data_IF_387835640371
#
_entry.id   IF_387835640371
#
_cell.length_a   1.000
_cell.length_b   1.000
_cell.length_c   1.000
_cell.angle_alpha   90.00
_cell.angle_beta   90.00
_cell.angle_gamma   90.00
#
_symmetry.space_group_name_H-M   'P 1'
#
loop_
_entity.id
_entity.type
_entity.pdbx_description
1 polymer ?
#
# COMPACT_ATOMS: atom_id res chain seq x y z
N UNK A 1 17.06 -31.78 -6.88
CA UNK A 1 15.92 -30.94 -7.70
C UNK A 1 15.97 -29.10 -7.83
N UNK A 2 15.78 -28.50 -8.83
CA UNK A 2 16.19 -27.07 -9.18
C UNK A 2 14.84 -26.37 -8.86
N UNK A 3 14.65 -24.95 -8.13
CA UNK A 3 13.82 -24.49 -7.33
C UNK A 3 13.66 -23.57 -8.81
N UNK A 4 12.19 -22.87 -8.76
CA UNK A 4 12.59 -21.72 -9.96
C UNK A 4 13.61 -20.95 -9.64
N UNK A 5 14.01 -19.74 -10.75
CA UNK A 5 14.58 -18.71 -10.57
C UNK A 5 14.15 -17.87 -10.06
N UNK A 6 12.03 -18.10 -10.66
CA UNK A 6 12.03 -16.54 -10.45
C UNK A 6 11.46 -16.32 -8.59
N UNK A 7 11.37 -16.98 -8.03
CA UNK A 7 11.67 -16.72 -6.83
C UNK A 7 12.55 -16.43 -5.75
N UNK A 8 13.83 -16.08 -6.24
CA UNK A 8 15.73 -16.15 -5.89
C UNK A 8 15.25 -14.64 -5.67
N UNK A 9 14.68 -13.52 -5.95
CA UNK A 9 14.43 -12.10 -6.37
C UNK A 9 13.70 -11.86 -5.26
N UNK A 10 12.82 -12.50 -4.81
CA UNK A 10 11.37 -12.17 -4.10
C UNK A 10 11.90 -11.88 -2.22
N UNK A 11 11.78 -10.61 -2.06
CA UNK A 11 11.96 -9.87 -0.84
C UNK A 11 10.61 -8.91 -0.40
N UNK A 12 10.61 -9.53 1.00
CA UNK A 12 9.33 -8.57 2.03
C UNK A 12 9.98 -8.17 3.23
N UNK A 13 10.84 -7.14 3.23
CA UNK A 13 11.50 -6.58 4.86
C UNK A 13 10.79 -6.95 5.54
N UNK A 14 9.41 -6.32 5.62
CA UNK A 14 7.94 -6.06 6.69
C UNK A 14 8.03 -7.54 7.00
N UNK A 15 8.21 -8.62 6.68
CA UNK A 15 8.13 -10.11 7.05
C UNK A 15 9.05 -10.76 7.43
N UNK A 16 9.98 -10.42 6.95
CA UNK A 16 11.70 -10.60 7.14
C UNK A 16 12.18 -10.47 8.20
N UNK A 17 12.08 -9.15 8.79
CA UNK A 17 12.32 -8.87 10.48
C UNK A 17 11.61 -9.30 11.24
N UNK A 18 10.48 -9.88 10.80
CA UNK A 18 10.15 -11.01 12.06
C UNK A 18 10.61 -12.00 12.53
N UNK A 19 11.72 -12.86 11.61
CA UNK A 19 12.71 -13.34 12.03
C UNK A 19 13.32 -13.25 13.31
N UNK A 20 13.86 -11.79 13.52
CA UNK A 20 14.66 -11.23 14.36
C UNK A 20 13.50 -11.28 15.98
N UNK A 21 12.54 -10.82 15.25
CA UNK A 21 11.25 -10.89 16.76
C UNK A 21 11.20 -11.76 17.31
N UNK A 22 11.03 -12.73 16.68
CA UNK A 22 10.84 -14.06 17.04
C UNK A 22 12.02 -14.79 17.69
N UNK A 23 12.96 -14.62 17.25
CA UNK A 23 14.33 -14.81 18.17
C UNK A 23 14.44 -14.13 19.56
N UNK A 24 13.98 -12.76 19.71
CA UNK A 24 13.88 -11.64 20.71
C UNK A 24 12.59 -12.48 21.74
N UNK A 25 11.69 -12.71 20.93
CA UNK A 25 10.63 -12.90 21.92
C UNK A 25 10.66 -14.74 22.35
N UNK A 26 11.31 -15.33 22.33
CA UNK A 26 11.85 -16.90 22.65
C UNK A 26 12.39 -16.29 23.89
N UNK A 27 13.39 -15.53 23.91
CA UNK A 27 14.05 -14.81 25.06
C UNK A 27 13.45 -14.56 26.39
N UNK A 28 11.76 -14.44 26.30
CA UNK A 28 11.34 -14.13 27.23
C UNK A 28 10.74 -12.43 27.15
N UNK A 29 11.18 -12.06 25.94
CA UNK A 29 11.36 -10.33 26.26
C UNK A 29 9.65 -9.94 25.53
N UNK A 30 9.16 -8.77 26.20
CA UNK A 30 8.16 -8.21 25.27
C UNK A 30 8.61 -7.77 24.19
N UNK A 31 7.72 -7.46 22.90
CA UNK A 31 7.85 -6.63 21.64
C UNK A 31 6.87 -5.74 21.76
N UNK A 32 7.36 -4.57 21.03
CA UNK A 32 6.44 -3.23 20.72
C UNK A 32 5.97 -2.95 19.26
N UNK A 33 5.16 -3.69 18.86
CA UNK A 33 4.94 -4.14 17.14
C UNK A 33 4.69 -2.13 16.63
N UNK A 34 5.89 -1.93 16.00
CA UNK A 34 5.66 -0.62 15.59
C UNK A 34 5.82 -1.31 13.68
N UNK A 35 5.67 -2.21 13.01
CA UNK A 35 6.48 -2.60 12.00
C UNK A 35 4.96 -3.22 10.98
N UNK A 36 3.79 -3.31 11.39
CA UNK A 36 2.94 -4.23 10.72
C UNK A 36 1.75 -2.95 10.25
N UNK A 37 1.25 -2.81 9.19
CA UNK A 37 0.26 -1.98 9.37
C UNK A 37 -0.99 -2.55 8.70
N UNK A 38 -1.18 -3.31 10.17
CA UNK A 38 -2.73 -4.18 9.81
C UNK A 38 -3.14 -3.17 11.16
N UNK A 39 -4.33 -2.60 11.04
CA UNK A 39 -5.09 -1.81 12.47
C UNK A 39 -5.90 -2.69 12.84
N UNK A 40 -6.43 -3.89 12.29
CA UNK A 40 -7.54 -4.37 13.30
C UNK A 40 -6.58 -5.07 14.39
N UNK A 41 -5.33 -5.04 14.37
CA UNK A 41 -4.59 -5.94 15.25
C UNK A 41 -4.63 -4.85 16.33
N UNK A 42 -4.80 -3.58 16.44
CA UNK A 42 -4.80 -2.67 17.66
C UNK A 42 -6.53 -2.24 18.09
N UNK A 43 -6.53 -1.00 18.68
CA UNK A 43 -8.24 -0.81 18.75
C UNK A 43 -8.94 -0.31 18.34
N UNK A 44 -8.53 -0.58 16.90
CA UNK A 44 -9.61 -0.39 15.19
C UNK A 44 -10.31 -1.74 14.98
N UNK A 45 -11.34 -1.82 14.89
CA UNK A 45 -12.74 -3.10 15.23
C UNK A 45 -13.17 -2.68 13.73
N UNK A 46 -13.38 -3.67 13.11
CA UNK A 46 -13.96 -3.96 11.60
C UNK A 46 -15.90 -3.44 12.28
N UNK A 47 -16.27 -2.56 11.23
CA UNK A 47 -18.09 -2.40 12.03
C UNK A 47 -18.83 -3.39 12.21
N UNK A 48 -19.73 -3.36 13.43
CA UNK A 48 -20.28 -4.29 13.31
C UNK A 48 -21.46 -4.41 12.06
N UNK A 49 -22.09 -3.67 11.69
CA UNK A 49 -22.99 -3.87 10.07
C UNK A 49 -22.18 -4.45 9.31
N UNK A 50 -21.24 -4.13 9.18
CA UNK A 50 -19.77 -4.87 8.29
C UNK A 50 -19.73 -6.57 8.42
N UNK A 51 -19.62 -6.67 9.64
CA UNK A 51 -19.34 -8.37 10.16
C UNK A 51 -20.72 -9.02 10.21
N UNK A 52 -21.80 -8.45 10.64
CA UNK A 52 -23.38 -9.24 10.78
C UNK A 52 -23.63 -9.33 9.19
N UNK A 53 -23.15 -8.42 8.56
CA UNK A 53 -23.14 -8.73 6.66
C UNK A 53 -22.70 -10.01 6.12
N UNK A 54 -20.94 -10.48 6.90
CA UNK A 54 -20.62 -11.46 6.52
C UNK A 54 -21.18 -12.96 6.96
N UNK A 55 -21.68 -12.75 8.22
CA UNK A 55 -22.39 -13.72 9.09
C UNK A 55 -23.45 -14.03 8.23
N UNK A 56 -24.49 -12.75 7.64
CA UNK A 56 -25.62 -13.69 7.45
C UNK A 56 -25.38 -14.31 5.64
N UNK A 57 -24.62 -13.71 5.51
CA UNK A 57 -24.01 -14.32 4.11
C UNK A 57 -23.67 -15.35 4.00
N UNK A 58 -23.34 -15.96 5.07
CA UNK A 58 -22.91 -17.24 5.41
C UNK A 58 -23.97 -18.39 5.88
N UNK A 59 -24.58 -17.89 6.61
CA UNK A 59 -26.19 -18.09 7.33
C UNK A 59 -27.14 -18.51 6.18
N UNK A 60 -27.68 -17.50 5.35
CA UNK A 60 -28.55 -17.38 4.51
C UNK A 60 -28.28 -17.47 2.84
N UNK A 61 -27.54 -17.18 2.82
CA UNK A 61 -26.78 -17.49 1.57
C UNK A 61 -26.26 -18.81 0.93
N UNK A 62 -26.66 -19.54 0.15
CA UNK A 62 -26.15 -20.90 -0.97
C UNK A 62 -24.93 -19.94 -0.98
N UNK A 63 -23.41 -20.86 -0.82
CA UNK A 63 -21.87 -20.24 -1.25
C UNK A 63 -21.71 -21.22 -2.38
N UNK A 64 -22.01 -20.27 -3.59
CA UNK A 64 -21.92 -21.03 -5.04
C UNK A 64 -20.57 -20.02 -5.38
N UNK A 65 -20.03 -20.22 -6.55
CA UNK A 65 -19.27 -20.04 -7.25
C UNK A 65 -19.76 -18.67 -8.14
N UNK A 66 -18.94 -17.29 -7.81
CA UNK A 66 -20.12 -16.10 -8.37
C UNK A 66 -19.28 -16.14 -9.90
N UNK A 67 -19.49 -15.37 -10.59
CA UNK A 67 -18.46 -14.77 -11.83
C UNK A 67 -17.28 -14.74 -11.52
N UNK A 68 -15.87 -15.04 -12.21
CA UNK A 68 -14.92 -14.68 -12.14
C UNK A 68 -14.50 -13.03 -11.74
N UNK A 69 -15.62 -12.48 -12.58
CA UNK A 69 -15.09 -11.03 -12.42
C UNK A 69 -15.46 -10.28 -10.95
N UNK A 70 -16.62 -11.12 -10.24
CA UNK A 70 -17.24 -10.73 -9.05
C UNK A 70 -18.30 -10.41 -9.14
N UNK A 71 -18.62 -10.71 -8.21
CA UNK A 71 -20.83 -10.35 -7.87
C UNK A 71 -20.98 -8.67 -8.55
N UNK A 72 -21.97 -8.84 -9.11
CA UNK A 72 -22.35 -7.73 -10.02
C UNK A 72 -22.87 -7.02 -9.09
N UNK A 73 -23.29 -7.14 -8.14
CA UNK A 73 -23.95 -6.02 -7.20
C UNK A 73 -22.63 -5.00 -6.54
N UNK A 74 -21.10 -6.07 -6.13
CA UNK A 74 -20.49 -5.28 -5.49
C UNK A 74 -19.12 -4.65 -6.64
N UNK A 75 -19.35 -5.24 -8.13
CA UNK A 75 -19.10 -4.27 -9.34
C UNK A 75 -19.97 -2.58 -8.92
N UNK A 76 -21.11 -2.93 -9.00
CA UNK A 76 -21.96 -1.70 -9.20
C UNK A 76 -21.24 -0.96 -8.36
N UNK A 77 -21.11 -1.45 -6.83
CA UNK A 77 -20.90 -0.84 -5.76
C UNK A 77 -19.72 0.40 -5.80
N UNK A 78 -18.50 -0.52 -6.29
CA UNK A 78 -17.28 0.20 -6.85
C UNK A 78 -17.24 0.94 -7.76
N UNK A 79 -17.71 0.80 -8.86
CA UNK A 79 -18.42 1.76 -9.75
C UNK A 79 -18.63 3.08 -9.30
N UNK A 80 -19.98 2.95 -8.46
CA UNK A 80 -20.43 4.30 -7.68
C UNK A 80 -19.33 4.84 -7.40
N UNK A 81 -18.57 4.24 -6.30
CA UNK A 81 -17.84 4.47 -5.30
C UNK A 81 -16.52 5.18 -6.55
N UNK A 82 -15.97 4.92 -7.30
CA UNK A 82 -14.80 5.24 -8.23
C UNK A 82 -15.46 6.65 -8.90
N UNK A 83 -16.51 6.50 -9.59
CA UNK A 83 -17.16 7.41 -10.48
C UNK A 83 -17.44 8.62 -9.15
N UNK A 84 -17.23 8.89 -8.19
CA UNK A 84 -17.39 9.98 -7.17
C UNK A 84 -16.38 10.42 -6.98
N UNK A 85 -15.14 9.57 -7.26
CA UNK A 85 -13.82 10.21 -7.13
C UNK A 85 -13.10 10.77 -8.58
N UNK A 86 -14.74 10.63 -9.80
CA UNK A 86 -13.89 11.63 -11.25
C UNK A 86 -13.28 10.02 -11.73
N UNK A 87 -13.53 8.87 -11.46
CA UNK A 87 -12.74 7.90 -12.29
C UNK A 87 -13.78 7.25 -12.98
N UNK A 88 -13.62 7.43 -14.32
CA UNK A 88 -14.88 6.88 -15.18
C UNK A 88 -14.41 5.15 -15.66
N UNK A 89 -15.30 4.57 -14.97
CA UNK A 89 -15.27 3.06 -15.03
C UNK A 89 -16.46 2.18 -14.96
N UNK A 90 -17.16 1.03 -16.16
CA UNK A 90 -18.38 0.75 -16.07
C UNK A 90 -18.14 -0.77 -15.27
N UNK A 91 -19.22 -1.46 -14.92
CA UNK A 91 -19.01 -2.55 -14.47
C UNK A 91 -18.46 -3.62 -14.62
N UNK A 92 -18.26 -3.88 -16.12
CA UNK A 92 -17.25 -4.62 -17.21
C UNK A 92 -15.78 -4.20 -16.91
N UNK A 93 -15.29 -2.98 -17.03
CA UNK A 93 -14.04 -2.93 -16.55
C UNK A 93 -13.66 -3.16 -14.95
N UNK A 94 -14.60 -3.44 -14.24
CA UNK A 94 -13.73 -4.63 -12.57
C UNK A 94 -14.24 -5.78 -12.08
N UNK A 95 -12.90 -5.55 -11.71
CA UNK A 95 -12.18 -6.98 -11.71
C UNK A 95 -12.77 -7.34 -9.84
N UNK A 96 -13.15 -7.82 -9.08
CA UNK A 96 -12.83 -8.12 -7.92
C UNK A 96 -11.83 -9.07 -7.60
N UNK A 97 -11.16 -9.08 -6.47
CA UNK A 97 -10.06 -9.45 -6.45
C UNK A 97 -9.56 -9.77 -4.72
N UNK A 98 -8.93 -10.56 -4.19
CA UNK A 98 -8.70 -11.17 -3.25
C UNK A 98 -7.72 -10.82 -2.29
N UNK A 99 -8.20 -9.22 -2.32
CA UNK A 99 -6.95 -8.27 -1.86
C UNK A 99 -6.50 -7.33 -3.20
N UNK A 100 -5.80 -6.28 -3.04
CA UNK A 100 -4.76 -5.44 -3.74
C UNK A 100 -3.44 -6.41 -3.83
N UNK A 101 -3.51 -7.08 -2.86
CA UNK A 101 -2.00 -7.85 -3.60
C UNK A 101 -2.28 -8.89 -4.77
N UNK A 102 -3.56 -9.84 -5.02
CA UNK A 102 -3.79 -10.47 -6.14
C UNK A 102 -4.39 -9.35 -7.52
N UNK A 103 -4.49 -8.21 -7.56
CA UNK A 103 -4.97 -7.40 -8.27
C UNK A 103 -3.96 -6.73 -8.89
N UNK A 104 -2.74 -6.51 -7.30
CA UNK A 104 -1.16 -6.51 -8.15
C UNK A 104 -0.79 -7.38 -8.95
N UNK A 105 -0.70 -8.43 -8.57
CA UNK A 105 -0.70 -9.66 -9.45
C UNK A 105 -0.88 -9.99 -10.47
N UNK A 106 -2.29 -9.82 -10.84
CA UNK A 106 -2.66 -10.27 -11.79
C UNK A 106 -2.46 -9.07 -13.12
N UNK A 107 -2.58 -7.56 -12.51
CA UNK A 107 -1.90 -6.55 -13.39
C UNK A 107 -0.37 -6.67 -13.60
N UNK A 108 0.72 -7.19 -12.87
CA UNK A 108 1.89 -7.18 -13.11
C UNK A 108 1.94 -8.69 -14.12
N UNK A 109 1.26 -9.77 -13.73
CA UNK A 109 1.16 -11.00 -15.26
C UNK A 109 0.69 -10.85 -16.59
N UNK A 110 -0.16 -9.62 -16.63
CA UNK A 110 -0.75 -8.76 -18.00
C UNK A 110 0.17 -8.20 -18.38
N UNK A 111 1.27 -7.50 -17.90
CA UNK A 111 1.93 -6.43 -18.69
C UNK A 111 3.72 -6.38 -18.51
N UNK A 112 3.97 -7.58 -17.61
CA UNK A 112 5.53 -7.49 -17.22
C UNK A 112 5.95 -8.69 -18.04
N UNK A 113 6.74 -8.50 -19.03
CA UNK A 113 7.71 -9.38 -20.02
C UNK A 113 9.10 -9.36 -19.12
N UNK A 114 9.54 -10.61 -19.41
CA UNK A 114 10.86 -10.92 -19.11
C UNK A 114 11.48 -9.31 -19.70
N UNK A 115 12.40 -8.49 -18.79
CA UNK A 115 13.12 -7.23 -19.39
C UNK A 115 12.48 -6.01 -19.32
N UNK A 116 11.31 -5.94 -19.21
CA UNK A 116 10.22 -5.17 -19.14
C UNK A 116 10.48 -4.24 -17.75
N UNK A 117 10.43 -3.09 -17.74
CA UNK A 117 11.17 -1.87 -16.35
C UNK A 117 9.85 -1.50 -16.31
N UNK A 118 9.61 -1.41 -14.83
CA UNK A 118 8.14 -0.89 -13.66
C UNK A 118 8.60 0.17 -13.16
N UNK A 119 8.62 0.89 -13.48
CA UNK A 119 8.62 2.48 -12.47
C UNK A 119 8.44 3.07 -11.89
N UNK A 120 9.00 2.87 -10.45
CA UNK A 120 7.56 3.30 -9.34
C UNK A 120 8.48 4.17 -8.26
N UNK A 121 7.73 4.96 -7.62
CA UNK A 121 8.23 6.22 -7.08
C UNK A 121 9.26 5.72 -5.90
N UNK A 122 10.47 6.00 -5.36
CA UNK A 122 11.54 5.45 -3.82
C UNK A 122 11.71 6.36 -3.14
N UNK A 123 10.64 5.78 -1.79
CA UNK A 123 10.57 4.31 -1.40
C UNK A 123 9.53 3.90 -1.84
N UNK A 124 8.95 2.63 -1.41
CA UNK A 124 7.69 2.34 -2.70
C UNK A 124 7.93 1.03 -1.87
N UNK A 125 6.48 0.31 -1.84
CA UNK A 125 5.87 -0.99 -0.66
C UNK A 125 6.72 -2.00 -1.64
N UNK A 126 7.06 -2.63 -0.96
CA UNK A 126 7.87 -3.81 -1.60
C UNK A 126 7.29 -4.69 -2.52
N UNK A 127 6.11 -5.39 -2.21
CA UNK A 127 5.67 -6.10 -3.15
C UNK A 127 5.72 -6.02 -4.39
N UNK A 128 5.85 -4.57 -4.91
CA UNK A 128 5.58 -4.00 -6.30
C UNK A 128 6.83 -4.30 -7.18
N UNK A 129 8.13 -4.10 -5.83
CA UNK A 129 9.06 -4.83 -7.18
C UNK A 129 9.45 -5.99 -6.89
N UNK A 130 8.77 -6.90 -6.06
CA UNK A 130 8.78 -8.54 -6.14
C UNK A 130 8.07 -8.79 -6.69
N UNK A 131 6.79 -8.74 -7.44
CA UNK A 131 5.80 -8.83 -8.46
C UNK A 131 7.04 -8.04 -10.04
N UNK A 132 6.88 -7.30 -10.10
CA UNK A 132 7.80 -7.23 -11.10
C UNK A 132 9.03 -7.94 -11.45
N UNK A 133 9.69 -8.44 -10.39
CA UNK A 133 10.64 -9.66 -10.18
C UNK A 133 10.45 -10.79 -10.72
N UNK A 134 9.09 -11.01 -10.27
CA UNK A 134 8.55 -12.39 -10.24
C UNK A 134 8.07 -13.26 -11.61
N UNK A 135 7.92 -12.08 -12.26
CA UNK A 135 7.60 -12.19 -13.64
C UNK A 135 8.78 -11.58 -14.80
N UNK A 136 9.90 -11.41 -14.16
CA UNK A 136 11.34 -11.31 -15.19
C UNK A 136 11.30 -10.09 -15.56
N UNK A 137 10.66 -8.73 -14.92
CA UNK A 137 10.47 -7.40 -15.01
C UNK A 137 12.03 -7.33 -14.15
N UNK A 138 11.76 -5.16 -14.46
CA UNK A 138 12.75 -5.01 -13.42
C UNK A 138 12.65 -3.65 -12.85
N UNK A 139 12.36 -3.25 -11.67
CA UNK A 139 12.10 -2.01 -10.92
C UNK A 139 13.01 -0.74 -10.83
N UNK A 140 12.34 -0.17 -11.73
CA UNK A 140 13.16 1.12 -12.05
C UNK A 140 12.71 2.61 -10.97
N UNK A 141 13.73 2.44 -9.58
CA UNK A 141 13.12 3.47 -8.48
C UNK A 141 13.45 5.26 -9.12
N UNK A 142 12.38 5.99 -8.99
CA UNK A 142 12.85 7.37 -9.58
C UNK A 142 12.84 8.39 -7.67
N UNK A 143 13.51 9.34 -8.06
CA UNK A 143 13.26 10.11 -6.11
C UNK A 143 12.37 10.86 -6.27
N UNK A 144 11.93 11.52 -5.15
CA UNK A 144 10.70 12.02 -4.71
C UNK A 144 11.79 13.39 -4.00
N UNK A 145 11.65 14.64 -4.04
CA UNK A 145 11.97 15.69 -3.64
C UNK A 145 11.54 15.68 -2.39
N UNK A 146 12.25 16.33 -1.61
CA UNK A 146 11.91 16.45 -0.27
C UNK A 146 11.01 17.06 0.68
N UNK A 147 9.92 17.77 -0.50
CA UNK A 147 8.77 18.04 -0.34
C UNK A 147 7.40 16.98 -0.93
N UNK A 148 7.99 15.65 -1.18
CA UNK A 148 7.34 14.77 -1.25
C UNK A 148 6.79 15.11 -2.78
N UNK A 149 6.93 16.04 -3.42
CA UNK A 149 6.48 16.08 -5.13
C UNK A 149 7.46 14.76 -5.74
N UNK A 150 7.04 14.62 -6.80
CA UNK A 150 7.90 13.20 -8.14
C UNK A 150 8.87 14.61 -8.88
N UNK A 151 9.79 13.88 -8.50
CA UNK A 151 11.42 14.67 -9.68
C UNK A 151 11.28 13.83 -10.88
N UNK A 152 10.59 14.82 -11.41
CA UNK A 152 10.48 14.55 -13.23
C UNK A 152 11.43 14.10 -14.30
N UNK A 153 12.43 15.08 -13.47
CA UNK A 153 13.70 14.91 -14.76
C UNK A 153 14.37 13.68 -14.03
N UNK A 154 14.35 13.49 -12.84
CA UNK A 154 15.02 11.55 -12.31
C UNK A 154 14.01 10.93 -13.19
N UNK A 155 12.53 11.20 -12.87
CA UNK A 155 11.69 9.81 -13.69
C UNK A 155 12.12 10.08 -15.29
N UNK A 156 12.17 10.82 -15.95
CA UNK A 156 12.65 10.67 -17.04
C UNK A 156 13.70 10.36 -17.91
N UNK A 157 14.83 10.61 -16.69
CA UNK A 157 16.34 9.84 -17.02
C UNK A 157 16.24 8.66 -17.23
N UNK A 158 14.96 7.91 -16.53
CA UNK A 158 15.49 6.56 -16.26
C UNK A 158 14.26 6.06 -17.42
N UNK A 159 13.59 6.34 -17.80
CA UNK A 159 12.59 5.75 -19.03
C UNK A 159 13.27 5.19 -20.34
N UNK A 160 13.39 3.91 -20.62
CA UNK A 160 13.84 3.27 -21.51
C UNK A 160 13.05 2.67 -22.47
N UNK A 161 13.42 2.10 -23.80
CA UNK A 161 12.50 1.42 -24.77
C UNK A 161 12.06 0.63 -23.65
N UNK A 162 12.25 -0.08 -22.68
CA UNK A 162 11.93 -1.20 -22.12
C UNK A 162 10.69 -1.16 -21.15
N UNK A 163 10.81 0.39 -20.40
CA UNK A 163 9.64 1.02 -20.02
C UNK A 163 8.46 0.46 -20.16
N UNK A 164 7.35 -0.08 -19.11
CA UNK A 164 6.01 -1.06 -19.55
C UNK A 164 5.00 0.14 -18.57
N UNK A 165 5.66 0.49 -17.44
CA UNK A 165 4.36 0.81 -16.50
C UNK A 165 5.25 1.96 -15.64
N UNK A 166 4.49 2.77 -15.05
CA UNK A 166 4.75 3.74 -13.59
C UNK A 166 3.82 3.22 -13.01
N UNK A 167 3.98 3.25 -11.98
CA UNK A 167 3.66 3.15 -10.21
C UNK A 167 3.17 4.48 -9.46
N UNK A 168 1.81 4.50 -9.16
CA UNK A 168 1.66 5.65 -7.91
C UNK A 168 0.83 5.15 -6.99
N UNK A 169 1.59 5.43 -6.20
CA UNK A 169 1.13 5.27 -4.67
C UNK A 169 0.66 6.32 -3.72
N UNK A 170 -0.67 6.20 -3.88
CA UNK A 170 -0.88 7.57 -3.02
C UNK A 170 -2.43 7.34 -2.23
N UNK A 171 -2.56 7.65 -0.99
CA UNK A 171 -1.41 7.60 0.07
C UNK A 171 -0.14 6.69 -0.14
N UNK A 172 1.30 6.97 0.23
CA UNK A 172 2.32 6.18 0.35
C UNK A 172 2.69 5.35 1.47
N UNK A 173 2.92 4.01 1.09
CA UNK A 173 3.55 3.58 1.88
C UNK A 173 4.86 3.17 1.32
N UNK A 174 6.27 3.96 2.30
CA UNK A 174 6.27 3.73 3.90
C UNK A 174 5.96 4.97 4.23
N UNK A 175 5.84 6.02 2.97
CA UNK A 175 6.10 7.91 3.46
C UNK A 175 4.77 8.43 4.13
N UNK A 176 3.32 7.87 3.90
CA UNK A 176 2.67 8.91 4.08
C UNK A 176 2.10 10.16 3.62
N UNK A 177 3.13 10.04 1.87
CA UNK A 177 2.85 11.34 1.45
C UNK A 177 1.31 10.84 0.54
N UNK A 178 0.63 12.22 -0.01
CA UNK A 178 -0.31 12.34 -0.90
C UNK A 178 -0.07 13.21 -1.72
N UNK A 179 0.23 12.68 -3.19
CA UNK A 179 0.25 13.34 -4.39
C UNK A 179 -1.08 14.56 -4.27
N UNK A 180 -0.56 15.62 -4.72
CA UNK A 180 -1.60 16.68 -5.12
C UNK A 180 -1.86 16.48 -6.60
N UNK A 181 -3.18 17.48 -7.43
CA UNK A 181 -3.41 17.11 -8.68
C UNK A 181 -2.74 17.26 -9.65
N UNK A 182 -1.70 18.58 -8.99
CA UNK A 182 -0.63 18.87 -10.05
C UNK A 182 0.18 17.38 -10.38
N UNK A 183 0.87 17.28 -9.24
CA UNK A 183 1.68 16.22 -9.32
C UNK A 183 1.38 14.78 -10.19
N UNK A 184 -0.05 14.43 -9.82
CA UNK A 184 -0.87 13.53 -10.49
C UNK A 184 -1.16 13.86 -12.33
N UNK A 185 -1.39 15.04 -12.54
CA UNK A 185 -1.09 15.52 -13.90
C UNK A 185 -0.01 14.74 -14.75
N UNK A 186 1.08 15.77 -13.99
CA UNK A 186 2.42 15.71 -14.53
C UNK A 186 3.00 14.03 -14.48
N UNK A 187 2.78 13.41 -13.44
CA UNK A 187 2.89 11.88 -14.00
C UNK A 187 1.87 10.71 -14.95
N UNK A 188 0.88 11.40 -15.16
CA UNK A 188 -0.35 11.03 -16.38
C UNK A 188 0.38 11.60 -17.95
N UNK A 189 1.16 12.89 -18.05
CA UNK A 189 1.38 13.68 -18.82
C UNK A 189 2.57 12.74 -19.39
N UNK A 190 3.58 12.42 -18.33
CA UNK A 190 4.69 12.02 -18.81
C UNK A 190 4.36 10.03 -19.23
N UNK A 191 3.25 9.28 -18.41
CA UNK A 191 3.12 8.32 -19.00
C UNK A 191 2.24 8.27 -20.39
N UNK A 192 1.64 8.63 -20.67
CA UNK A 192 0.77 9.46 -21.65
C UNK A 192 1.99 9.58 -23.06
N UNK A 193 2.72 10.51 -22.85
CA UNK A 193 3.94 10.82 -23.64
C UNK A 193 4.74 9.45 -24.31
N UNK A 194 5.66 8.59 -22.97
CA UNK A 194 5.92 7.71 -23.35
C UNK A 194 5.53 6.16 -23.80
N UNK A 195 3.73 6.59 -23.59
CA UNK A 195 3.13 5.31 -23.91
C UNK A 195 3.18 3.93 -22.83
N UNK A 196 3.26 4.33 -21.17
CA UNK A 196 3.48 3.57 -20.40
C UNK A 196 2.04 3.41 -19.70
N UNK A 197 1.74 2.55 -19.55
CA UNK A 197 0.24 1.87 -18.25
C UNK A 197 0.82 2.69 -16.69
N UNK A 198 -0.22 3.15 -16.46
CA UNK A 198 -0.11 3.69 -15.12
C UNK A 198 -0.86 2.61 -14.16
N UNK A 199 0.01 1.62 -13.19
CA UNK A 199 -0.77 1.86 -12.03
C UNK A 199 -0.98 2.39 -10.68
N UNK A 200 -2.48 2.89 -10.51
CA UNK A 200 -2.31 3.58 -9.65
C UNK A 200 -2.99 2.76 -8.21
N UNK A 201 -2.26 3.04 -7.03
CA UNK A 201 -2.60 2.18 -5.68
C UNK A 201 -3.35 3.29 -4.83
N UNK A 202 -4.66 3.25 -4.88
CA UNK A 202 -5.39 4.01 -3.87
C UNK A 202 -5.88 3.59 -2.28
N UNK A 203 -5.38 2.62 -2.22
CA UNK A 203 -5.43 1.51 -0.73
C UNK A 203 -5.92 2.36 0.25
N UNK A 204 -5.39 3.53 0.44
CA UNK A 204 -5.35 4.35 2.03
C UNK A 204 -6.37 5.74 1.15
N UNK A 205 -6.85 5.71 -0.01
CA UNK A 205 -7.90 6.79 -0.56
C UNK A 205 -8.68 7.91 0.39
N UNK A 206 -9.70 7.03 1.72
CA UNK A 206 -9.65 7.43 2.86
C UNK A 206 -9.10 7.68 4.21
N UNK A 207 -8.38 7.45 4.38
CA UNK A 207 -6.85 7.74 5.33
C UNK A 207 -6.06 8.78 5.14
N UNK A 208 -6.96 10.40 4.97
CA UNK A 208 -5.77 11.34 4.88
C UNK A 208 -6.24 12.48 5.72
N UNK A 209 -5.25 13.52 6.30
CA UNK A 209 -5.26 14.33 7.10
C UNK A 209 -5.31 15.26 6.24
N UNK A 210 -5.68 16.97 6.81
CA UNK A 210 -5.46 18.10 6.44
C UNK A 210 -5.47 18.73 5.36
N UNK A 211 -6.26 17.80 4.27
CA UNK A 211 -6.61 18.46 2.96
C UNK A 211 -7.85 17.12 2.84
N UNK A 212 -8.42 17.30 1.42
CA UNK A 212 -9.18 16.29 0.56
C UNK A 212 -7.81 15.55 -0.43
N UNK A 213 -8.28 13.95 -0.42
CA UNK A 213 -7.69 13.20 -1.31
C UNK A 213 -8.35 13.61 -2.55
N UNK A 214 -7.16 13.73 -3.71
CA UNK A 214 -6.98 13.73 -4.56
C UNK A 214 -6.96 12.76 -5.66
N UNK A 215 -8.31 12.08 -5.96
CA UNK A 215 -8.03 10.40 -6.63
C UNK A 215 -7.58 10.87 -7.71
N UNK A 216 -6.65 9.43 -8.60
CA UNK A 216 -6.33 9.62 -10.04
C UNK A 216 -7.66 9.63 -11.00
N UNK A 217 -8.78 9.76 -11.23
CA UNK A 217 -9.90 9.92 -11.70
C UNK A 217 -9.95 11.61 -11.94
N UNK A 218 -9.56 12.42 -11.10
CA UNK A 218 -9.51 13.39 -11.21
C UNK A 218 -8.45 14.22 -12.70
N UNK A 219 -7.62 13.26 -13.29
CA UNK A 219 -6.48 13.87 -14.02
C UNK A 219 -6.18 13.24 -15.30
N UNK A 220 -7.02 11.34 -15.10
CA UNK A 220 -6.79 10.35 -15.36
C UNK A 220 -7.41 10.68 -17.08
N UNK A 221 -8.46 11.18 -17.15
CA UNK A 221 -8.87 11.44 -18.88
C UNK A 221 -9.12 10.23 -19.52
N UNK A 222 -8.20 10.13 -20.74
CA UNK A 222 -8.24 8.96 -21.83
C UNK A 222 -7.07 8.07 -21.26
N UNK A 223 -6.33 8.07 -20.08
CA UNK A 223 -5.01 7.95 -20.32
C UNK A 223 -4.83 5.91 -19.45
N UNK A 224 -4.18 5.08 -20.15
CA UNK A 224 -3.86 3.86 -19.69
C UNK A 224 -3.97 3.65 -18.02
N UNK A 225 -4.80 4.18 -17.24
CA UNK A 225 -5.12 3.70 -15.79
C UNK A 225 -5.33 2.37 -15.23
N UNK A 226 -4.34 1.56 -14.38
CA UNK A 226 -5.14 0.39 -14.35
C UNK A 226 -5.27 0.54 -12.71
N UNK A 227 -6.50 1.15 -11.79
CA UNK A 227 -6.50 1.72 -10.53
C UNK A 227 -6.71 0.11 -9.76
N UNK A 228 -6.15 -0.10 -8.68
CA UNK A 228 -6.27 -0.82 -7.51
C UNK A 228 -6.67 -0.03 -6.29
N UNK A 229 -7.45 -0.82 -5.80
CA UNK A 229 -8.47 -0.38 -4.49
C UNK A 229 -8.78 -1.44 -3.52
N UNK A 230 -9.16 -1.77 -1.89
CA UNK A 230 -9.85 -2.28 -1.37
C UNK A 230 -9.96 -2.16 -0.13
N UNK A 231 -10.55 -3.24 0.88
CA UNK A 231 -11.36 -2.77 1.80
C UNK A 231 -10.61 -3.21 3.05
N UNK A 232 -9.29 -3.46 3.01
CA UNK A 232 -8.33 -3.77 4.23
C UNK A 232 -7.94 -2.29 5.07
N UNK A 233 -7.91 -1.80 4.51
CA UNK A 233 -7.44 -0.17 5.75
C UNK A 233 -8.90 0.23 5.67
N UNK A 234 -8.84 0.94 4.78
CA UNK A 234 -10.68 2.08 5.30
C UNK A 234 -11.80 1.48 5.92
N UNK A 235 -12.07 0.21 5.58
CA UNK A 235 -13.04 -1.03 6.41
C UNK A 235 -12.62 -2.00 7.17
N UNK A 236 -10.71 -1.77 7.51
CA UNK A 236 -10.94 -2.84 8.86
C UNK A 236 -11.02 -4.38 8.52
N UNK A 237 -10.87 -4.72 7.04
CA UNK A 237 -10.71 -5.74 6.69
C UNK A 237 -9.77 -6.34 5.90
N UNK A 238 -8.47 -6.41 6.73
CA UNK A 238 -7.63 -6.64 6.64
C UNK A 238 -7.18 -8.46 6.07
N UNK A 239 -7.93 -9.05 6.93
CA UNK A 239 -8.07 -10.49 7.17
C UNK A 239 -8.60 -11.16 6.01
N UNK A 240 -9.62 -10.40 5.34
CA UNK A 240 -10.89 -10.66 4.77
C UNK A 240 -10.70 -11.08 3.11
N UNK A 241 -9.54 -10.48 2.98
CA UNK A 241 -8.67 -10.02 1.32
C UNK A 241 -9.88 -10.19 0.25
N UNK A 242 -10.29 -9.44 0.17
CA UNK A 242 -11.60 -8.33 -0.71
C UNK A 242 -10.25 -7.02 -0.93
N UNK A 243 -10.35 -6.73 -2.39
CA UNK A 243 -9.77 -5.68 -3.49
C UNK A 243 -10.44 -5.52 -4.85
N UNK A 244 -10.17 -4.89 -5.51
CA UNK A 244 -10.50 -4.53 -6.79
C UNK A 244 -9.72 -4.04 -7.43
N UNK A 245 -9.58 -4.28 -9.15
CA UNK A 245 -8.50 -3.67 -10.26
C UNK A 245 -10.12 -2.95 -11.02
N UNK A 246 -9.79 -1.89 -11.21
CA UNK A 246 -10.45 -0.82 -12.36
C UNK A 246 -9.96 -0.18 -13.22
N UNK A 247 -10.28 -0.93 -14.58
CA UNK A 247 -9.55 -0.01 -15.83
C UNK A 247 -10.17 0.56 -16.40
N UNK A 248 -9.34 2.01 -16.82
CA UNK A 248 -10.14 3.30 -17.46
C UNK A 248 -11.25 3.22 -18.75
N UNK A 249 -12.41 3.49 -17.98
CA UNK A 249 -13.33 2.96 -19.46
C UNK A 249 -13.22 3.62 -20.56
N UNK A 250 -12.39 5.21 -20.68
CA UNK A 250 -12.09 6.09 -21.45
C UNK A 250 -10.91 5.60 -22.04
N UNK A 251 -10.22 4.79 -21.85
CA UNK A 251 -8.50 4.13 -22.59
C UNK A 251 -8.86 3.24 -23.27
N UNK A 252 -8.69 3.96 -24.59
CA UNK A 252 -8.52 2.39 -25.86
C UNK A 252 -7.24 1.73 -25.91
N UNK A 253 -6.26 1.95 -24.93
CA UNK A 253 -5.62 1.19 -24.92
C UNK A 253 -5.32 0.40 -23.55
N UNK A 254 -6.40 0.10 -23.20
CA UNK A 254 -6.65 -1.01 -22.36
C UNK A 254 -7.39 -2.02 -22.82
N UNK A 255 -7.42 -2.32 -24.25
CA UNK A 255 -8.44 -2.97 -24.92
C UNK A 255 -7.72 -4.54 -24.62
N UNK A 256 -6.72 -4.76 -24.86
CA UNK A 256 -5.57 -5.99 -24.25
C UNK A 256 -5.91 -6.13 -22.68
N UNK A 257 -5.91 -5.66 -22.03
CA UNK A 257 -6.24 -5.84 -20.83
C UNK A 257 -7.33 -6.26 -20.05
N UNK A 258 -8.40 -5.62 -21.29
CA UNK A 258 -10.03 -5.75 -20.54
C UNK A 258 -10.27 -7.15 -21.12
N UNK A 259 -9.29 -7.66 -22.42
CA UNK A 259 -9.64 -9.36 -22.29
C UNK A 259 -8.53 -10.69 -21.50
N UNK A 260 -7.61 -10.03 -21.30
CA UNK A 260 -6.76 -11.01 -20.22
C UNK A 260 -6.41 -10.84 -19.33
N UNK A 261 -6.79 -9.51 -18.42
CA UNK A 261 -7.28 -9.84 -16.75
C UNK A 261 -8.71 -10.95 -16.61
N UNK A 262 -9.76 -10.88 -17.09
CA UNK A 262 -10.71 -11.80 -16.50
C UNK A 262 -10.17 -13.55 -17.14
N UNK A 263 -9.38 -13.45 -17.99
CA UNK A 263 -8.49 -14.67 -18.31
C UNK A 263 -8.13 -15.27 -16.89
N UNK A 264 -7.11 -14.25 -15.92
CA UNK A 264 -6.32 -14.61 -14.93
C UNK A 264 -7.74 -15.05 -13.83
N UNK A 265 -8.81 -13.98 -13.87
CA UNK A 265 -9.17 -14.50 -12.49
C UNK A 265 -10.31 -15.69 -13.19
N UNK A 266 -10.47 -15.98 -14.33
CA UNK A 266 -11.22 -17.24 -14.41
C UNK A 266 -10.27 -18.51 -14.10
N UNK A 267 -8.60 -18.52 -14.07
CA UNK A 267 -7.95 -19.50 -13.69
C UNK A 267 -8.35 -19.62 -12.45
N UNK A 268 -8.34 -18.35 -11.37
CA UNK A 268 -8.69 -18.47 -9.99
C UNK A 268 -9.53 -19.05 -9.65
N UNK A 269 -10.98 -19.37 -10.42
CA UNK A 269 -12.15 -19.27 -10.20
C UNK A 269 -13.49 -18.35 -9.89
N UNK A 270 -13.08 -17.13 -8.31
CA UNK A 270 -14.16 -16.71 -8.15
C UNK A 270 -13.21 -15.93 -6.87
N UNK A 271 -13.74 -14.65 -6.45
CA UNK A 271 -13.57 -14.60 -5.40
C UNK A 271 -14.77 -14.73 -4.33
N UNK A 272 -14.23 -14.93 -2.93
CA UNK A 272 -14.99 -15.35 -1.60
C UNK A 272 -16.74 -14.37 -1.64
N UNK A 273 -17.20 -15.29 -2.43
CA UNK A 273 -18.75 -14.95 -1.92
C UNK A 273 -19.11 -13.99 -0.36
N UNK A 274 -19.21 -15.13 0.67
CA UNK A 274 -19.50 -14.18 1.89
C UNK A 274 -19.18 -12.33 1.84
N UNK A 275 -17.63 -12.81 1.38
CA UNK A 275 -16.44 -10.96 2.09
C UNK A 275 -17.27 -10.08 0.64
N UNK A 276 -17.08 -10.57 -0.45
CA UNK A 276 -18.40 -9.75 -1.75
C UNK A 276 -19.55 -9.19 -0.52
N UNK A 277 -20.81 -10.08 -0.70
CA UNK A 277 -21.78 -9.75 0.27
C UNK A 277 -21.05 -8.45 1.19
N UNK A 278 -20.28 -8.68 1.97
CA UNK A 278 -20.37 -7.96 3.00
C UNK A 278 -19.43 -6.56 2.78
N UNK A 279 -18.32 -6.57 1.75
CA UNK A 279 -17.77 -5.68 0.93
C UNK A 279 -19.13 -4.60 0.58
N UNK A 280 -20.16 -5.15 0.18
CA UNK A 280 -21.51 -4.29 -0.80
C UNK A 280 -21.60 -3.62 0.18
N UNK A 281 -22.36 -4.04 1.82
CA UNK A 281 -22.19 -3.16 2.78
C UNK A 281 -21.49 -2.16 3.90
N UNK A 282 -20.25 -2.80 3.34
CA UNK A 282 -19.15 -1.96 3.82
C UNK A 282 -19.53 -0.72 2.26
N UNK A 283 -19.29 -0.71 1.56
CA UNK A 283 -19.59 0.52 0.56
C UNK A 283 -21.02 1.14 0.91
N UNK A 284 -21.95 0.45 0.62
CA UNK A 284 -23.13 1.50 0.82
C UNK A 284 -23.63 1.77 2.56
N UNK A 285 -22.97 1.32 3.84
CA UNK A 285 -23.42 1.18 4.87
C UNK A 285 -22.92 2.29 5.71
N UNK A 286 -23.01 2.67 6.95
CA UNK A 286 -22.33 4.09 7.45
C UNK A 286 -20.57 3.87 7.07
N UNK A 287 -20.53 5.10 7.20
CA UNK A 287 -18.73 5.46 7.08
C UNK A 287 -18.51 6.13 8.21
N UNK A 288 -19.02 6.19 9.36
CA UNK A 288 -18.64 6.81 10.69
C UNK A 288 -17.33 6.29 11.03
N UNK A 289 -17.34 5.29 11.25
CA UNK A 289 -16.01 4.55 12.03
C UNK A 289 -14.74 5.06 10.66
N UNK A 290 -14.72 5.51 9.53
CA UNK A 290 -13.64 6.13 8.76
C UNK A 290 -13.55 7.81 9.40
N UNK A 291 -14.40 8.12 9.64
CA UNK A 291 -13.99 9.64 10.35
C UNK A 291 -13.51 9.40 11.52
N UNK A 292 -13.62 8.30 12.70
CA UNK A 292 -13.68 8.39 13.88
C UNK A 292 -11.61 7.42 13.68
N UNK A 293 -11.73 6.68 12.66
CA UNK A 293 -10.45 6.17 12.56
C UNK A 293 -9.31 7.47 12.13
N UNK A 294 -9.62 8.40 11.22
CA UNK A 294 -8.91 9.49 10.76
C UNK A 294 -8.62 10.38 11.68
N UNK A 295 -9.37 10.78 12.69
CA UNK A 295 -9.37 11.46 13.65
C UNK A 295 -8.44 10.82 14.81
N UNK A 296 -8.35 9.58 15.29
CA UNK A 296 -7.94 9.39 15.98
C UNK A 296 -6.28 8.76 15.48
N UNK A 297 -5.91 8.81 14.44
CA UNK A 297 -4.59 8.22 13.52
C UNK A 297 -4.07 9.88 13.73
N UNK A 298 -4.64 11.11 13.13
CA UNK A 298 -4.17 11.97 13.27
C UNK A 298 -3.82 12.63 14.45
N UNK A 299 -4.13 12.29 15.77
CA UNK A 299 -3.96 12.32 17.26
C UNK A 299 -2.90 11.65 17.60
N UNK A 300 -2.82 10.70 17.35
CA UNK A 300 -1.53 9.68 16.95
C UNK A 300 -0.25 10.01 16.35
N UNK A 301 -0.45 10.34 15.24
CA UNK A 301 0.46 10.82 13.96
C UNK A 301 1.48 12.32 14.57
N UNK A 302 0.48 13.11 14.82
CA UNK A 302 1.15 14.34 15.53
C UNK A 302 2.08 13.86 16.65
N UNK A 303 1.78 13.14 17.93
CA UNK A 303 2.60 12.63 18.63
C UNK A 303 3.67 12.46 18.63
N UNK A 304 3.53 11.67 17.78
CA UNK A 304 4.92 10.44 17.06
C UNK A 304 5.45 11.34 16.26
N UNK A 305 5.34 12.17 15.46
CA UNK A 305 6.10 13.54 14.76
C UNK A 305 6.74 14.50 15.52
N UNK A 306 6.07 14.91 16.86
CA UNK A 306 6.29 15.95 17.76
C UNK A 306 7.26 14.76 18.66
N UNK A 307 7.49 14.00 19.11
CA UNK A 307 8.19 13.05 19.72
C UNK A 307 9.65 12.98 18.79
N UNK A 308 9.87 12.07 17.94
CA UNK A 308 10.86 12.60 16.82
C UNK A 308 11.68 13.53 16.70
N UNK A 309 10.71 14.88 16.59
CA UNK A 309 11.40 16.02 16.42
C UNK A 309 12.23 16.14 17.62
N UNK A 310 11.33 16.15 18.60
CA UNK A 310 12.44 16.64 20.16
C UNK A 310 13.15 15.91 19.67
N UNK A 311 13.40 14.30 20.03
CA UNK A 311 14.96 13.21 19.70
C UNK A 311 15.86 14.00 18.48
N UNK A 312 16.08 15.03 17.58
CA UNK A 312 16.31 15.80 16.65
C UNK A 312 16.35 14.57 15.52
N UNK A 313 15.51 13.41 15.17
CA UNK A 313 14.99 12.81 15.00
C UNK A 313 14.24 13.51 12.98
N UNK A 314 15.07 13.96 11.94
CA UNK A 314 14.06 14.69 10.97
C UNK A 314 13.20 13.78 10.39
N UNK A 315 11.41 14.33 10.78
CA UNK A 315 10.48 13.70 10.51
C UNK A 315 9.40 14.44 9.60
N UNK A 316 9.04 13.70 8.01
CA UNK A 316 7.95 14.48 7.42
C UNK A 316 6.44 14.67 8.32
N UNK A 317 5.86 15.67 8.44
CA UNK A 317 4.73 14.52 8.80
C UNK A 317 3.64 14.45 7.78
N UNK A 318 3.27 13.13 7.98
CA UNK A 318 2.32 12.47 6.62
C UNK A 318 1.31 12.86 6.54
N UNK A 319 0.84 13.04 5.22
CA UNK A 319 -0.77 13.55 4.79
C UNK A 319 -1.65 12.61 4.29
N UNK A 320 -1.00 11.05 4.90
CA UNK A 320 -2.08 10.04 5.07
C UNK A 320 -1.70 8.53 4.91
N UNK A 321 -2.46 7.41 5.09
CA UNK A 321 -2.33 5.84 5.61
C UNK A 321 -1.96 6.10 7.12
N UNK A 322 -1.40 5.41 7.71
CA UNK A 322 -0.72 5.43 8.98
C UNK A 322 0.59 5.02 9.18
N UNK A 323 1.76 5.47 8.22
CA UNK A 323 3.12 5.38 8.64
C UNK A 323 3.76 7.04 8.55
N UNK A 324 5.06 6.66 9.29
CA UNK A 324 6.49 7.93 9.46
C UNK A 324 7.34 6.74 8.98
N UNK A 325 8.23 7.77 7.90
CA UNK A 325 9.55 7.43 7.71
C UNK A 325 10.80 8.30 7.88
N UNK A 326 11.12 8.25 9.25
CA UNK A 326 11.98 9.02 9.28
C UNK A 326 13.35 8.41 9.25
N UNK A 327 14.24 9.72 9.02
CA UNK A 327 16.36 9.41 8.66
C UNK A 327 16.31 9.19 9.92
N UNK A 328 17.51 8.25 9.92
CA UNK A 328 18.13 8.08 10.94
C UNK A 328 19.72 8.84 10.53
N UNK A 329 19.63 9.70 11.93
CA UNK A 329 20.83 10.62 12.17
C UNK A 329 22.23 9.27 12.31
N UNK A 330 23.12 8.50 11.04
CA UNK A 330 23.92 8.19 11.17
C UNK A 330 24.69 8.99 12.18
N UNK A 331 25.09 8.60 13.31
CA UNK A 331 26.65 8.68 13.57
C UNK A 331 26.90 7.45 13.72
N UNK A 332 28.50 6.90 13.43
CA UNK A 332 29.00 5.53 13.28
C UNK A 332 28.81 4.90 13.94
N UNK A 333 27.50 4.37 14.67
CA UNK A 333 26.89 3.59 15.73
C UNK A 333 26.51 2.43 14.65
N UNK A 334 26.08 2.93 13.89
CA UNK A 334 24.97 1.93 13.07
C UNK A 334 25.77 1.81 11.28
N UNK A 335 25.81 0.73 11.09
CA UNK A 335 25.97 0.25 9.45
C UNK A 335 25.59 0.32 8.73
N UNK A 336 24.42 0.47 9.07
CA UNK A 336 23.19 0.66 7.87
C UNK A 336 22.04 0.76 8.46
N UNK A 337 20.79 1.20 7.71
CA UNK A 337 19.31 1.03 8.52
C UNK A 337 18.79 -0.44 9.03
N UNK A 338 19.57 -1.42 8.49
CA UNK A 338 18.71 -2.65 8.84
C UNK A 338 19.37 -3.26 10.41
N UNK A 339 20.74 -2.89 10.37
CA UNK A 339 21.72 -2.99 11.75
C UNK A 339 20.38 -1.83 12.75
N UNK A 340 21.12 -0.72 12.66
CA UNK A 340 19.54 0.54 13.61
C UNK A 340 18.50 -0.47 14.00
N UNK A 341 17.81 -0.98 13.23
CA UNK A 341 16.36 -1.84 13.53
C UNK A 341 16.58 -3.16 14.45
N UNK A 342 17.73 -3.56 14.10
CA UNK A 342 17.86 -4.96 14.81
C UNK A 342 18.65 -4.52 16.38
N UNK A 343 19.22 -3.59 16.20
CA UNK A 343 19.93 -2.76 17.71
C UNK A 343 18.75 -2.48 18.50
N UNK A 344 17.84 -1.30 17.67
CA UNK A 344 16.64 -0.98 18.66
C UNK A 344 15.62 -1.72 19.18
N UNK A 345 15.36 -2.95 18.22
CA UNK A 345 14.62 -4.29 18.92
C UNK A 345 15.26 -5.14 19.89
N UNK A 346 17.13 -5.13 20.10
CA UNK A 346 17.37 -5.81 20.86
C UNK A 346 17.59 -5.60 22.29
N UNK A 347 17.79 -4.48 21.75
CA UNK A 347 18.03 -3.14 23.07
C UNK A 347 16.79 -2.58 24.05
N UNK A 348 16.04 -2.48 23.15
CA UNK A 348 14.67 -2.27 23.74
C UNK A 348 13.06 -2.57 23.40
N UNK A 349 13.02 -3.67 22.71
CA UNK A 349 11.73 -4.40 22.36
C UNK A 349 11.00 -3.33 21.12
N UNK A 350 11.25 -2.50 21.02
CA UNK A 350 10.79 -2.10 19.70
C UNK A 350 10.89 -2.46 18.71
N UNK A 351 9.99 -2.73 17.86
CA UNK A 351 10.41 -3.35 16.17
C UNK A 351 9.55 -2.24 15.39
N UNK A 352 10.68 -2.20 14.33
CA UNK A 352 10.21 -1.37 13.26
C UNK A 352 10.11 -1.86 11.85
N UNK A 353 10.84 -1.12 10.69
CA UNK A 353 11.16 -1.74 9.57
C UNK A 353 12.14 -1.23 8.99
N UNK A 354 13.71 -1.86 8.52
CA UNK A 354 14.53 -0.83 8.02
C UNK A 354 13.85 0.07 6.21
N UNK A 355 14.55 0.85 6.14
CA UNK A 355 13.91 1.95 5.11
C UNK A 355 14.95 1.21 3.86
N UNK A 356 15.76 0.86 3.67
CA UNK A 356 16.84 0.00 2.57
C UNK A 356 15.47 -1.02 2.17
N UNK A 357 14.51 -1.56 3.01
CA UNK A 357 13.86 -2.87 2.57
C UNK A 357 12.37 -1.84 1.70
N UNK A 358 12.35 -0.70 1.86
CA UNK A 358 11.43 -0.36 0.55
C UNK A 358 11.91 0.84 -0.22
N UNK A 359 13.18 -0.19 -0.88
CA UNK A 359 14.05 0.67 -1.69
C UNK A 359 15.06 0.93 -1.24
N UNK A 360 16.36 0.24 -1.81
CA UNK A 360 17.59 0.64 -1.59
C UNK A 360 18.12 1.41 -1.96
N UNK A 361 17.82 2.36 -3.41
CA UNK A 361 18.07 3.39 -2.95
C UNK A 361 17.78 4.56 -2.70
N UNK A 362 16.62 4.90 -2.49
CA UNK A 362 15.90 5.71 -1.55
C UNK A 362 15.50 5.95 -0.14
N UNK A 363 15.42 4.10 0.15
CA UNK A 363 14.59 4.19 1.49
C UNK A 363 15.80 3.49 2.35
N UNK A 364 17.45 3.59 1.76
CA UNK A 364 18.36 3.46 2.74
C UNK A 364 18.70 4.33 3.72
N UNK A 365 18.88 4.90 4.76
CA UNK A 365 18.99 5.41 6.08
C UNK A 365 17.99 5.91 6.68
N UNK A 366 16.56 5.15 6.48
CA UNK A 366 15.59 5.74 6.96
C UNK A 366 14.33 4.58 7.61
N UNK A 367 14.12 4.49 8.45
CA UNK A 367 13.12 3.55 9.06
C UNK A 367 11.51 3.80 9.19
N UNK A 368 10.76 2.42 9.20
CA UNK A 368 9.63 2.84 8.74
C UNK A 368 8.88 2.71 10.82
N UNK A 369 8.06 3.07 10.61
CA UNK A 369 7.28 3.33 12.03
C UNK A 369 5.60 3.19 11.58
N UNK A 370 4.87 2.39 11.99
CA UNK A 370 3.49 2.84 12.16
C UNK A 370 2.33 3.25 13.44
N UNK A 371 2.07 3.86 13.30
CA UNK A 371 1.25 4.97 14.65
C UNK A 371 -0.29 4.58 14.90
N UNK A 372 -0.28 3.01 14.53
CA UNK A 372 -1.75 2.36 14.52
C UNK A 372 -1.76 2.17 16.39
N UNK A 373 -0.92 1.94 17.19
CA UNK A 373 -1.10 1.53 18.61
C UNK A 373 -1.50 2.79 19.33
N UNK A 374 -2.36 2.28 20.28
CA UNK A 374 -2.96 3.31 21.36
C UNK A 374 -1.85 4.11 21.86
N UNK A 375 -2.15 5.19 22.11
CA UNK A 375 -1.35 6.33 22.56
C UNK A 375 -0.20 6.01 23.66
N UNK A 376 -1.01 5.16 24.94
CA UNK A 376 0.11 4.74 25.53
C UNK A 376 1.19 3.90 25.28
N UNK A 377 0.99 3.10 24.45
CA UNK A 377 2.23 2.34 23.93
C UNK A 377 2.62 2.81 22.64
N UNK A 378 2.43 3.86 21.83
CA UNK A 378 3.08 4.80 21.80
C UNK A 378 4.18 5.93 22.59
N UNK A 379 3.63 6.07 23.24
CA UNK A 379 4.33 6.61 24.56
C UNK A 379 5.31 6.17 24.65
N UNK A 380 5.55 4.71 25.38
CA UNK A 380 6.45 3.84 26.04
C UNK A 380 7.34 3.34 24.88
N UNK A 381 6.46 3.31 23.77
CA UNK A 381 7.86 2.90 22.32
C UNK A 381 8.90 4.40 22.01
N UNK A 382 8.33 5.60 22.17
CA UNK A 382 9.29 6.91 22.28
C UNK A 382 9.67 7.41 23.23
N UNK A 383 9.41 6.93 24.29
CA UNK A 383 10.42 6.89 25.63
C UNK A 383 11.58 5.97 25.35
N UNK A 384 11.08 4.72 25.11
CA UNK A 384 12.32 3.41 24.63
C UNK A 384 13.38 3.80 23.72
N UNK A 385 12.92 4.18 22.23
CA UNK A 385 13.73 4.89 21.56
C UNK A 385 14.69 6.22 22.15
N UNK A 386 13.99 7.22 22.35
CA UNK A 386 14.84 8.07 23.37
C UNK A 386 15.88 7.85 24.14
N UNK A 387 15.52 6.85 24.97
CA UNK A 387 16.60 6.30 25.62
C UNK A 387 17.69 5.60 24.83
N UNK A 388 17.48 5.07 24.20
CA UNK A 388 18.09 4.36 23.05
C UNK A 388 19.59 4.75 22.44
N UNK A 389 18.38 6.21 21.65
CA UNK A 389 19.36 7.18 21.12
C UNK A 389 20.58 7.82 22.02
N UNK A 390 20.18 8.16 23.23
CA UNK A 390 21.10 8.94 23.89
C UNK A 390 21.95 7.68 24.96
N UNK A 391 21.74 6.43 24.76
CA UNK A 391 22.82 5.37 25.54
C UNK A 391 23.57 4.91 24.87
N UNK A 392 25.12 5.73 24.72
CA UNK A 392 26.13 5.49 24.02
C UNK A 392 26.82 3.98 23.83
#
# INVERSE_FOLDING_TARGET
MKVSDRTHGVEYAIRDIITHARKYQASGKEIIYLNIGDPVRFDFKTPEHIKRALVDAVMQVENYYTDSEGLLELRQAIMEKESEKGFHVTVEDIIVTNGVSEGLDMTMASIVDPRAEVLMPGPYYPPYASYAKFYGGKPVEFNLHEDGRPNLEDLRSKITPNSRALCIISPNNPTGEVFDRKSLQQLIDIATEYDLYVICDEIYDKIVFDSPFTGIGKVAKDAPVILLNGFSKAYLMTGWRCGYICLNSSSKKLGGLREDIPKLARVRIAANLPVQLAAVQALRGSQAHIYNMVDKLRIRRDYVVKRLNAMGIQCKVPRGAFYIFPKINTDSRWKDDLHFVIDLLNKTGVLTVHGSGFGSMYGSGHFRIVYLPPEEILEKAMDKLEHFLNTK
#
